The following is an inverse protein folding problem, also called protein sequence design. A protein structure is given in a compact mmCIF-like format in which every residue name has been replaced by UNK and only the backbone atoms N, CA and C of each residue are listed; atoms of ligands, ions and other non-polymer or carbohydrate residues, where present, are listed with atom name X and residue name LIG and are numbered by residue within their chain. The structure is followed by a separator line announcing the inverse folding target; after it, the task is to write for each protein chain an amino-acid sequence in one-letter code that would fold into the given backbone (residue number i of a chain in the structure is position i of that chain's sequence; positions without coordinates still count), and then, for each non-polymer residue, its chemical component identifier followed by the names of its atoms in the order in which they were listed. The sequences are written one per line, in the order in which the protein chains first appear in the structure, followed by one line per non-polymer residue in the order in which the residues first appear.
data_IF_342210317954
#
_entry.id   IF_342210317954
#
_cell.length_a   1.000
_cell.length_b   1.000
_cell.length_c   1.000
_cell.angle_alpha   90.00
_cell.angle_beta   90.00
_cell.angle_gamma   90.00
#
_symmetry.space_group_name_H-M   'P 1'
#
loop_
_entity.id
_entity.type
_entity.pdbx_description
1 polymer ?
#
# COMPACT_ATOMS: atom_id res chain seq x y z
N UNK A 1 15.30 17.98 -9.19
CA UNK A 1 13.69 17.36 -8.47
C UNK A 1 13.87 15.82 -9.16
N UNK A 2 14.01 14.78 -8.02
CA UNK A 2 13.50 13.34 -8.49
C UNK A 2 12.45 13.28 -8.68
N UNK A 3 11.34 12.58 -9.72
CA UNK A 3 10.28 12.81 -9.86
C UNK A 3 9.59 11.53 -9.18
N UNK A 4 9.06 12.10 -8.46
CA UNK A 4 8.10 11.28 -7.45
C UNK A 4 7.38 9.73 -8.21
N UNK A 5 6.75 10.23 -9.57
CA UNK A 5 6.24 8.96 -10.29
C UNK A 5 7.62 7.98 -10.78
N UNK A 6 8.90 8.12 -10.40
CA UNK A 6 10.04 7.07 -10.61
C UNK A 6 10.33 6.36 -9.87
N UNK A 7 9.98 6.89 -8.03
CA UNK A 7 10.10 6.14 -6.89
C UNK A 7 8.99 5.24 -7.14
N UNK A 8 7.79 5.48 -7.39
CA UNK A 8 6.91 4.83 -7.47
C UNK A 8 7.04 3.75 -8.09
N UNK A 9 7.70 3.92 -9.64
CA UNK A 9 7.74 2.63 -10.53
C UNK A 9 8.56 1.77 -10.21
N UNK A 10 9.46 2.43 -9.31
CA UNK A 10 11.09 1.46 -8.49
C UNK A 10 10.40 0.73 -7.79
N UNK A 11 9.15 1.24 -6.74
CA UNK A 11 9.19 0.26 -5.66
C UNK A 11 8.05 -0.50 -6.34
N UNK A 12 7.46 -0.66 -7.26
CA UNK A 12 6.58 -1.01 -7.82
C UNK A 12 7.35 -2.44 -9.04
N UNK A 13 8.28 -2.11 -9.24
CA UNK A 13 9.17 -3.48 -9.74
C UNK A 13 10.00 -4.18 -8.64
N UNK A 14 10.06 -3.47 -7.52
CA UNK A 14 11.00 -4.26 -6.40
C UNK A 14 9.65 -5.16 -5.69
N UNK A 15 8.14 -4.70 -6.16
CA UNK A 15 6.96 -5.52 -6.15
C UNK A 15 6.66 -7.07 -6.68
N UNK A 16 7.20 -6.92 -7.76
CA UNK A 16 6.85 -7.60 -8.50
C UNK A 16 7.87 -9.04 -8.51
N UNK A 17 9.31 -8.71 -8.17
CA UNK A 17 10.45 -10.02 -8.13
C UNK A 17 9.78 -10.47 -7.03
N UNK A 18 9.21 -9.46 -5.89
CA UNK A 18 9.08 -10.19 -3.99
C UNK A 18 7.59 -11.17 -4.46
N UNK A 19 6.57 -11.44 -5.02
CA UNK A 19 5.54 -11.95 -5.38
C UNK A 19 5.77 -13.83 -4.74
N UNK A 20 7.17 -14.39 -4.72
CA UNK A 20 6.74 -15.42 -4.09
C UNK A 20 6.99 -15.36 -2.73
N UNK A 21 6.33 -14.65 -1.52
CA UNK A 21 6.73 -14.22 -0.50
C UNK A 21 5.21 -14.19 -0.05
N UNK A 22 4.88 -14.77 0.90
CA UNK A 22 3.73 -14.56 1.73
C UNK A 22 3.40 -13.27 2.35
N UNK A 23 4.54 -12.48 2.51
CA UNK A 23 4.42 -11.07 3.36
C UNK A 23 3.62 -10.02 2.36
N UNK A 24 3.86 -10.59 0.86
CA UNK A 24 3.41 -9.23 -0.35
C UNK A 24 1.87 -10.06 -0.52
N UNK A 25 1.23 -11.35 -0.48
CA UNK A 25 -0.21 -11.64 -0.64
C UNK A 25 -0.57 -10.47 0.66
N UNK A 26 -0.56 -11.35 1.53
CA UNK A 26 -0.66 -10.19 2.58
C UNK A 26 -1.04 -8.61 2.53
N UNK A 27 -0.16 -8.23 2.11
CA UNK A 27 -0.24 -6.60 1.65
C UNK A 27 -1.30 -6.61 0.36
N UNK A 28 -1.07 -7.53 -0.69
CA UNK A 28 -2.25 -7.24 -1.62
C UNK A 28 -4.06 -7.44 -1.23
N UNK A 29 -3.81 -8.46 -0.27
CA UNK A 29 -5.14 -9.08 0.75
C UNK A 29 -5.45 -7.34 1.21
N UNK A 30 -4.23 -6.27 2.21
CA UNK A 30 -5.00 -6.08 2.83
C UNK A 30 -5.24 -4.32 2.20
N UNK A 31 -4.64 -4.42 1.20
CA UNK A 31 -5.05 -3.09 -0.05
C UNK A 31 -6.23 -3.61 -0.63
N UNK A 32 -7.04 -4.39 -0.63
CA UNK A 32 -8.30 -5.07 -1.72
C UNK A 32 -9.01 -4.90 -0.46
N UNK A 33 -8.60 -5.41 1.19
CA UNK A 33 -9.66 -4.93 2.03
C UNK A 33 -9.90 -3.28 1.85
N UNK A 34 -9.16 -2.86 1.95
CA UNK A 34 -9.11 -1.11 1.88
C UNK A 34 -10.16 -0.93 1.13
N UNK A 35 -9.47 -0.95 -0.23
CA UNK A 35 -10.40 -0.08 -1.55
C UNK A 35 -11.92 -0.89 -1.30
N UNK A 36 -12.24 -2.29 -0.96
CA UNK A 36 -13.55 -2.37 -0.68
C UNK A 36 -14.50 -1.55 0.49
N UNK A 37 -13.93 -1.84 1.73
CA UNK A 37 -14.25 -1.09 2.82
C UNK A 37 -14.42 0.55 2.62
N UNK A 38 -13.72 1.24 1.94
CA UNK A 38 -14.29 2.68 1.37
C UNK A 38 -15.49 2.80 1.14
N UNK A 39 -15.67 1.62 0.19
CA UNK A 39 -17.46 2.33 0.02
C UNK A 39 -18.05 1.51 1.44
N UNK A 40 -17.78 1.13 1.80
CA UNK A 40 -18.38 0.20 3.35
C UNK A 40 -18.66 1.28 4.31
N UNK A 41 -19.34 0.82 5.67
CA UNK A 41 -19.70 0.99 7.04
C UNK A 41 -18.55 2.32 7.52
N UNK A 42 -19.14 3.28 8.10
CA UNK A 42 -17.52 4.06 8.70
C UNK A 42 -16.85 3.55 9.36
N UNK A 43 -17.39 2.58 10.36
CA UNK A 43 -16.30 1.94 11.56
C UNK A 43 -15.66 0.94 10.71
N UNK A 44 -15.80 0.48 9.67
CA UNK A 44 -15.26 -0.70 8.96
C UNK A 44 -13.92 -0.15 7.99
N UNK A 45 -14.32 1.41 7.36
CA UNK A 45 -13.99 2.43 6.61
C UNK A 45 -12.64 2.90 7.74
N UNK A 46 -12.69 2.81 8.46
CA UNK A 46 -11.80 3.59 9.81
C UNK A 46 -10.60 3.01 10.10
N UNK A 47 -11.47 1.24 10.28
CA UNK A 47 -10.15 0.18 10.65
C UNK A 47 -9.66 -0.29 9.69
N UNK A 48 -10.00 -0.26 8.05
CA UNK A 48 -9.30 -0.34 7.01
C UNK A 48 -8.21 0.39 6.87
N UNK A 49 -8.44 1.47 6.86
CA UNK A 49 -7.52 2.70 6.43
C UNK A 49 -6.56 3.10 7.86
N UNK A 50 -6.78 2.79 8.69
CA UNK A 50 -5.57 2.69 9.77
C UNK A 50 -4.94 1.51 9.94
N UNK A 51 -5.21 0.11 9.44
CA UNK A 51 -4.47 -0.96 9.25
C UNK A 51 -3.38 -0.99 7.90
N UNK A 52 -4.17 -0.45 7.03
CA UNK A 52 -3.83 -0.19 6.03
C UNK A 52 -2.34 1.04 5.69
N UNK A 53 -2.69 1.76 7.06
CA UNK A 53 -1.78 3.33 7.34
C UNK A 53 -0.34 2.31 7.58
N UNK A 54 -0.84 1.72 8.80
CA UNK A 54 0.92 1.36 9.28
C UNK A 54 1.18 0.01 8.77
N UNK A 55 0.49 -0.43 7.89
CA UNK A 55 1.18 -1.70 6.71
C UNK A 55 2.34 -0.99 5.61
N UNK A 56 1.80 0.38 5.12
CA UNK A 56 2.41 0.99 4.55
C UNK A 56 3.11 1.79 4.96
N UNK A 57 2.97 2.38 6.01
CA UNK A 57 4.27 2.81 6.66
C UNK A 57 5.51 2.17 6.93
N UNK A 58 5.26 0.85 7.21
CA UNK A 58 6.58 -0.15 7.56
C UNK A 58 7.26 -0.88 6.17
N UNK A 59 6.33 -0.90 5.43
CA UNK A 59 6.39 -1.63 4.37
C UNK A 59 7.69 -0.27 3.42
N UNK A 60 7.24 1.25 3.12
CA UNK A 60 8.13 2.33 2.87
C UNK A 60 9.36 2.35 4.06
N UNK A 61 9.39 2.07 4.86
CA UNK A 61 10.22 2.24 5.86
C UNK A 61 11.37 1.29 5.67
N UNK A 62 10.99 0.00 4.92
CA UNK A 62 11.42 -1.17 4.47
C UNK A 62 12.25 -1.04 3.23
N UNK A 63 11.54 0.22 2.22
CA UNK A 63 12.17 0.18 1.11
C UNK A 63 13.08 1.46 1.63
N UNK A 64 13.69 1.68 2.34
CA UNK A 64 14.40 3.35 2.53
C UNK A 64 13.59 4.39 3.13
N UNK A 65 12.37 4.77 2.39
CA UNK A 65 12.43 5.94 2.97
C UNK A 65 12.07 6.01 4.68
N UNK A 66 12.43 7.52 5.13
CA UNK A 66 12.72 7.89 6.69
C UNK A 66 11.23 7.72 7.24
N UNK A 67 11.02 7.05 8.37
CA UNK A 67 9.32 6.78 8.84
C UNK A 67 8.62 8.18 8.93
N UNK A 68 9.14 9.10 9.13
CA UNK A 68 8.25 10.58 9.59
C UNK A 68 7.42 11.06 8.05
N UNK A 69 8.48 10.68 7.01
CA UNK A 69 8.19 11.05 5.60
C UNK A 69 7.20 9.80 5.20
N UNK A 70 7.79 8.77 5.14
CA UNK A 70 6.26 8.03 4.98
C UNK A 70 5.00 7.62 5.89
N UNK A 71 5.06 8.42 7.00
CA UNK A 71 3.88 8.45 7.85
C UNK A 71 3.02 9.71 7.20
N UNK A 72 3.81 10.97 6.81
CA UNK A 72 3.19 12.00 6.46
C UNK A 72 2.78 11.43 5.30
N UNK A 73 3.58 10.78 4.16
CA UNK A 73 2.86 10.38 3.15
C UNK A 73 1.45 10.01 3.21
N UNK A 74 1.38 8.90 3.82
CA UNK A 74 0.43 7.56 4.39
C UNK A 74 -1.41 8.44 5.11
N UNK A 75 -0.52 9.94 5.37
CA UNK A 75 -1.75 10.31 6.25
C UNK A 75 -2.70 11.14 5.25
N UNK A 76 -2.08 11.09 4.19
CA UNK A 76 -2.78 11.41 2.80
C UNK A 76 -3.86 10.92 2.48
N UNK A 77 -5.03 10.47 2.43
CA UNK A 77 -6.18 9.07 2.43
C UNK A 77 -5.94 9.14 0.74
N UNK A 78 -5.55 9.94 -0.09
CA UNK A 78 -5.41 9.90 -1.91
C UNK A 78 -3.87 9.11 -2.02
N UNK A 79 -3.05 9.41 -1.23
CA UNK A 79 -1.77 8.89 -1.66
C UNK A 79 -1.97 7.17 -1.12
N UNK A 80 -2.69 6.99 -0.02
CA UNK A 80 -2.76 5.52 0.82
C UNK A 80 -3.76 4.94 -0.11
N UNK A 81 -4.69 5.64 -0.94
CA UNK A 81 -5.75 5.06 -1.99
C UNK A 81 -4.67 4.72 -3.43
N UNK A 82 -4.03 5.41 -4.03
CA UNK A 82 -3.21 5.38 -5.20
C UNK A 82 -2.58 4.45 -4.64
N UNK A 83 -1.59 4.14 -3.57
CA UNK A 83 -0.58 3.04 -3.33
C UNK A 83 -1.62 1.57 -3.44
N UNK A 84 -2.67 1.31 -2.83
CA UNK A 84 -3.26 0.56 -2.96
C UNK A 84 -4.18 0.08 -4.17
N UNK A 85 -3.83 0.91 -5.04
CA UNK A 85 -4.85 0.62 -5.95
C UNK A 85 -3.34 0.21 -7.11
N UNK A 86 -2.26 0.56 -6.76
CA UNK A 86 -1.35 0.41 -7.69
C UNK A 86 -0.33 -1.38 -7.15
N UNK A 87 -0.21 -1.04 -6.05
CA UNK A 87 -0.20 -2.69 -5.07
C UNK A 87 -0.95 -3.50 -5.64
N UNK A 88 -2.17 -3.41 -5.23
CA UNK A 88 -3.35 -4.42 -6.13
C UNK A 88 -2.96 -4.96 -7.18
N UNK A 89 -2.80 -3.93 -8.26
CA UNK A 89 -2.70 -4.50 -9.54
C UNK A 89 -1.54 -4.86 -10.14
N UNK A 90 -0.69 -4.49 -9.43
CA UNK A 90 0.83 -5.27 -9.50
C UNK A 90 0.70 -6.55 -9.28
N UNK A 91 0.23 -7.07 -8.10
CA UNK A 91 0.50 -8.11 -7.44
C UNK A 91 -0.57 -9.35 -7.51
N UNK A 92 -1.66 -8.54 -8.30
CA UNK A 92 -2.90 -9.49 -9.21
C UNK A 92 -4.08 -9.40 -8.13
N UNK A 93 -4.95 -10.17 -8.39
CA UNK A 93 -5.85 -10.62 -7.39
C UNK A 93 -5.53 -11.82 -6.46
N UNK A 94 -5.57 -11.92 -5.81
CA UNK A 94 -5.39 -12.38 -4.55
C UNK A 94 -6.68 -14.12 -5.06
N UNK A 95 -6.04 -15.16 -5.97
CA UNK A 95 -7.24 -16.24 -6.16
C UNK A 95 -6.94 -17.09 -5.30
N UNK A 96 -7.86 -17.10 -4.04
CA UNK A 96 -8.18 -18.08 -3.32
C UNK A 96 -8.66 -19.06 -4.24
#
# INVERSE_FOLDING_TARGET
MANLHSEVAMIVSSLQFLTSDATYHDLALRCQEYLHYRQGWADQRELAEDMLFNLLVEYLVEAGVPRLQAEQFCTDSDNLTELAMRISSTLGPVVA
#
